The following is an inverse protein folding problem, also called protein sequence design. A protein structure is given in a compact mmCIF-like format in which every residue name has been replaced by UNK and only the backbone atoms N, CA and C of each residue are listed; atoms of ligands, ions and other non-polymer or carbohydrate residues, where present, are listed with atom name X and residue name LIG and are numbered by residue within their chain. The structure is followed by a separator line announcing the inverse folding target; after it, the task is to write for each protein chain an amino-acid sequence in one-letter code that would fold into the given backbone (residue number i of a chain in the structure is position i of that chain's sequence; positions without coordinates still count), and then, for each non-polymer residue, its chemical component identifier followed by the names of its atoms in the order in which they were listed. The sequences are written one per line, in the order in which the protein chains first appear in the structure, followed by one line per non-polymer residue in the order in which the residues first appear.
data_IF_026341049129
#
_entry.id   IF_026341049129
#
_cell.length_a   1.000
_cell.length_b   1.000
_cell.length_c   1.000
_cell.angle_alpha   90.00
_cell.angle_beta   90.00
_cell.angle_gamma   90.00
#
_symmetry.space_group_name_H-M   'P 1'
#
loop_
_entity.id
_entity.type
_entity.pdbx_description
1 polymer ?
#
# COMPACT_ATOMS: atom_id res chain seq x y z
N UNK A 1 -6.08 19.76 -0.71
CA UNK A 1 -7.45 18.52 -0.87
C UNK A 1 -6.74 16.98 -0.77
N UNK A 2 -6.87 16.37 0.06
CA UNK A 2 -6.41 15.33 0.07
C UNK A 2 -7.71 14.46 0.20
N UNK A 3 -7.58 13.33 -0.88
CA UNK A 3 -8.72 12.96 -1.05
C UNK A 3 -8.60 11.80 -0.58
N UNK A 4 -10.26 11.93 0.61
CA UNK A 4 -10.47 10.89 1.72
C UNK A 4 -12.20 10.85 1.64
N UNK A 5 -12.45 11.62 0.53
CA UNK A 5 -13.89 11.67 0.51
C UNK A 5 -14.39 10.61 -0.91
N UNK A 6 -14.96 9.62 -0.18
CA UNK A 6 -16.44 9.01 -1.11
C UNK A 6 -16.33 8.85 -1.99
N UNK A 7 -15.61 9.19 -2.99
CA UNK A 7 -16.23 8.93 -5.00
C UNK A 7 -15.77 8.62 -5.89
N UNK A 8 -15.65 7.51 -6.05
CA UNK A 8 -15.40 6.79 -7.25
C UNK A 8 -13.65 6.64 -7.42
N UNK A 9 -13.47 5.96 -6.31
CA UNK A 9 -11.58 5.28 -6.62
C UNK A 9 -11.94 3.71 -6.66
N UNK A 10 -11.67 3.41 -7.80
CA UNK A 10 -11.11 1.99 -8.48
C UNK A 10 -9.65 1.89 -7.27
N UNK A 11 -9.23 1.27 -6.56
CA UNK A 11 -8.00 1.23 -6.04
C UNK A 11 -6.79 -0.04 -6.82
N UNK A 12 -5.90 0.43 -7.11
CA UNK A 12 -4.77 0.03 -7.72
C UNK A 12 -3.87 -0.30 -6.66
N UNK A 13 -3.29 -1.10 -6.43
CA UNK A 13 -2.52 -1.53 -5.39
C UNK A 13 -1.74 -2.86 -5.92
N UNK A 14 -0.46 -3.08 -5.38
CA UNK A 14 0.47 -4.24 -5.11
C UNK A 14 0.55 -5.44 -3.99
N UNK A 15 0.40 -6.27 -3.48
CA UNK A 15 0.94 -6.62 -2.84
C UNK A 15 2.55 -6.86 -2.83
N UNK A 16 2.97 -6.48 -1.31
CA UNK A 16 4.02 -6.81 -1.17
C UNK A 16 4.31 -8.50 -0.74
N UNK A 17 5.35 -8.99 -1.58
CA UNK A 17 5.89 -10.52 -1.52
C UNK A 17 7.31 -10.40 -0.96
N UNK A 18 7.70 -10.92 -0.24
CA UNK A 18 9.43 -11.29 0.44
C UNK A 18 10.14 -11.60 -0.88
N UNK A 19 9.09 -12.01 -1.61
CA UNK A 19 10.12 -12.79 -3.33
C UNK A 19 9.42 -12.04 -4.32
N UNK A 20 8.90 -11.41 -4.76
CA UNK A 20 8.08 -11.17 -5.57
C UNK A 20 7.29 -9.59 -5.94
N UNK A 21 6.99 -9.02 -6.90
CA UNK A 21 5.50 -8.21 -6.88
C UNK A 21 4.94 -8.79 -7.51
N UNK A 22 3.82 -9.00 -6.80
CA UNK A 22 2.32 -9.69 -7.13
C UNK A 22 1.26 -8.42 -7.06
N UNK A 23 1.09 -8.12 -8.47
CA UNK A 23 0.17 -6.97 -8.88
C UNK A 23 -1.92 -7.06 -8.33
N UNK A 24 -2.64 -6.82 -7.76
CA UNK A 24 -3.82 -6.70 -7.60
C UNK A 24 -4.61 -5.11 -7.99
N UNK A 25 -5.56 -5.74 -8.35
CA UNK A 25 -6.26 -4.47 -8.72
C UNK A 25 -7.48 -4.65 -7.73
N UNK A 26 -8.24 -3.89 -7.28
CA UNK A 26 -9.57 -3.44 -7.15
C UNK A 26 -10.44 -2.93 -7.98
N UNK A 27 -11.41 -4.17 -8.33
CA UNK A 27 -11.94 -3.53 -9.34
C UNK A 27 -13.93 -3.38 -8.09
N UNK A 28 -13.89 -1.97 -8.26
CA UNK A 28 -15.46 -2.00 -8.10
C UNK A 28 -16.22 -2.03 -8.79
N UNK A 29 -17.64 -2.99 -8.75
CA UNK A 29 -18.98 -3.20 -9.36
C UNK A 29 -19.12 -2.45 -10.27
N UNK A 30 -19.59 -2.76 -11.40
CA UNK A 30 -20.34 -1.71 -12.36
C UNK A 30 -21.05 -0.57 -12.32
N UNK A 31 -20.81 0.39 -12.55
CA UNK A 31 -22.00 1.46 -12.46
C UNK A 31 -23.26 0.73 -13.04
N UNK A 32 -24.49 0.50 -11.79
CA UNK A 32 -26.16 0.32 -13.23
C UNK A 32 -26.80 -0.60 -11.62
N UNK A 33 -26.89 -0.18 -10.32
CA UNK A 33 -28.03 0.20 -9.64
C UNK A 33 -27.68 0.20 -8.35
N UNK A 34 -29.03 0.99 -7.65
CA UNK A 34 -28.19 1.08 -6.07
C UNK A 34 -28.56 -0.16 -4.55
N UNK A 35 -27.26 -0.79 -5.57
CA UNK A 35 -27.71 -1.79 -4.80
C UNK A 35 -25.90 -2.05 -4.16
N UNK A 36 -25.71 -2.34 -3.10
CA UNK A 36 -24.55 -2.47 -1.99
C UNK A 36 -23.28 -2.52 -2.88
N UNK A 37 -22.12 -1.22 -2.31
CA UNK A 37 -20.81 -1.04 -2.69
C UNK A 37 -20.09 -2.62 -1.96
N UNK A 38 -19.53 -3.53 -3.21
CA UNK A 38 -18.68 -4.70 -2.64
C UNK A 38 -17.58 -4.56 -3.52
N UNK A 39 -16.38 -4.07 -2.75
CA UNK A 39 -15.08 -4.15 -3.54
C UNK A 39 -14.14 -6.01 -3.91
N UNK A 40 -14.02 -6.24 -4.80
CA UNK A 40 -13.11 -7.73 -4.97
C UNK A 40 -11.96 -7.51 -5.24
N UNK A 41 -11.15 -8.05 -4.78
CA UNK A 41 -9.83 -8.05 -4.93
C UNK A 41 -9.52 -9.06 -6.59
N UNK A 42 -9.10 -8.72 -7.39
CA UNK A 42 -8.73 -9.19 -8.50
C UNK A 42 -7.19 -9.26 -8.49
N UNK A 43 -6.58 -10.47 -8.73
CA UNK A 43 -5.24 -10.36 -9.11
C UNK A 43 -4.68 -10.82 -10.46
N UNK A 44 -3.29 -10.21 -10.58
CA UNK A 44 -2.80 -10.36 -12.14
C UNK A 44 -1.69 -10.61 -11.69
N UNK A 45 -0.82 -11.74 -11.75
CA UNK A 45 0.64 -11.83 -11.56
C UNK A 45 1.14 -11.40 -12.37
N UNK A 46 2.59 -11.08 -11.78
CA UNK A 46 3.67 -10.06 -12.63
C UNK A 46 4.88 -11.02 -11.96
N UNK A 47 6.17 -12.15 -12.82
CA UNK A 47 7.18 -12.59 -12.19
C UNK A 47 6.41 -14.20 -12.87
N UNK A 48 6.07 -14.66 -13.79
CA UNK A 48 6.11 -15.78 -14.41
C UNK A 48 5.64 -17.03 -13.62
N UNK A 49 4.97 -16.70 -12.27
CA UNK A 49 3.71 -17.40 -11.69
C UNK A 49 2.91 -17.38 -12.32
N UNK A 50 2.30 -18.15 -13.63
CA UNK A 50 1.22 -18.33 -13.59
C UNK A 50 0.05 -19.41 -12.68
N UNK A 51 -0.83 -18.97 -11.55
CA UNK A 51 -1.43 -19.44 -10.60
C UNK A 51 -2.00 -19.96 -10.95
N UNK A 52 -2.70 -21.36 -10.96
CA UNK A 52 -3.47 -22.32 -11.65
C UNK A 52 -4.74 -22.23 -11.53
N UNK A 53 -5.25 -21.29 -12.81
CA UNK A 53 -6.70 -20.97 -13.33
C UNK A 53 -6.28 -20.47 -14.67
N UNK A 54 -7.45 -20.46 -15.28
CA UNK A 54 -7.97 -20.30 -16.65
C UNK A 54 -7.14 -19.33 -17.61
N UNK A 55 -6.78 -19.64 -18.58
CA UNK A 55 -5.89 -18.44 -18.90
C UNK A 55 -7.30 -17.14 -19.53
N UNK A 56 -6.45 -16.35 -19.07
CA UNK A 56 -7.03 -14.64 -19.13
C UNK A 56 -7.35 -14.28 -20.87
N UNK A 57 -7.95 -14.28 -21.12
CA UNK A 57 -8.17 -13.56 -22.79
C UNK A 57 -8.98 -11.95 -21.88
N UNK A 58 -9.74 -12.60 -20.92
CA UNK A 58 -10.71 -11.51 -20.29
C UNK A 58 -10.69 -11.64 -18.78
N UNK A 59 -11.06 -10.28 -17.92
CA UNK A 59 -11.57 -10.96 -16.76
C UNK A 59 -10.82 -11.43 -15.21
N UNK A 60 -10.51 -10.63 -14.64
CA UNK A 60 -9.61 -11.24 -13.09
C UNK A 60 -10.03 -12.03 -12.61
N UNK A 61 -9.35 -13.21 -12.36
CA UNK A 61 -9.76 -13.91 -11.06
C UNK A 61 -9.68 -13.28 -9.92
N UNK A 62 -10.93 -13.27 -8.80
CA UNK A 62 -11.50 -12.95 -7.45
C UNK A 62 -10.42 -13.93 -6.91
N UNK A 63 -9.58 -13.01 -5.99
CA UNK A 63 -8.96 -13.86 -4.90
C UNK A 63 -8.86 -14.43 -3.64
N UNK A 64 -10.36 -13.25 -3.40
CA UNK A 64 -10.75 -12.43 -2.29
C UNK A 64 -12.01 -12.11 -2.13
N UNK A 65 -12.80 -11.93 -1.35
CA UNK A 65 -14.38 -11.30 -1.19
C UNK A 65 -15.33 -11.48 -1.35
N UNK A 66 -15.69 -12.47 -2.29
CA UNK A 66 -16.52 -12.53 -3.16
C UNK A 66 -17.87 -12.87 -2.10
N UNK A 67 -18.40 -11.97 -2.05
CA UNK A 67 -19.76 -11.72 -1.30
C UNK A 67 -20.73 -12.20 -2.37
N UNK A 68 -22.10 -12.91 -2.00
CA UNK A 68 -23.01 -13.20 -2.79
C UNK A 68 -23.56 -12.02 -2.86
N UNK A 69 -23.09 -10.66 -3.38
CA UNK A 69 -24.12 -9.65 -3.32
C UNK A 69 -24.33 -9.09 -2.05
N UNK A 70 -23.92 -9.21 -0.54
CA UNK A 70 -24.77 -9.30 0.90
C UNK A 70 -23.13 -8.02 1.05
N UNK A 71 -23.81 -7.34 1.31
CA UNK A 71 -23.10 -5.85 2.14
C UNK A 71 -23.10 -6.58 3.73
N UNK A 72 -21.58 -6.43 4.47
CA UNK A 72 -21.61 -6.70 5.81
C UNK A 72 -19.99 -6.98 5.79
N UNK A 73 -19.81 -8.07 7.49
CA UNK A 73 -18.70 -8.17 7.84
C UNK A 73 -18.14 -9.60 8.03
N UNK A 74 -19.07 -10.22 6.92
CA UNK A 74 -19.04 -11.86 7.01
C UNK A 74 -17.52 -11.46 6.35
N UNK A 75 -16.87 -12.69 6.15
CA UNK A 75 -15.01 -13.18 6.28
C UNK A 75 -15.46 -13.22 5.09
N UNK A 76 -16.21 -12.98 3.62
CA UNK A 76 -16.44 -13.20 2.23
C UNK A 76 -16.68 -11.91 2.12
N UNK A 77 -16.94 -10.64 2.86
CA UNK A 77 -17.25 -9.51 1.78
C UNK A 77 -16.35 -8.04 2.68
N UNK A 78 -15.72 -8.19 1.61
CA UNK A 78 -14.40 -6.67 1.50
C UNK A 78 -15.33 -5.29 1.39
N UNK A 79 -15.00 -4.26 1.97
CA UNK A 79 -15.32 -2.85 1.85
C UNK A 79 -14.33 -1.83 1.97
N UNK A 80 -14.03 -1.47 0.11
CA UNK A 80 -12.75 -0.30 -0.16
C UNK A 80 -11.95 -1.41 0.41
N UNK A 81 -10.97 -2.19 -0.04
CA UNK A 81 -9.79 -2.88 0.35
C UNK A 81 -9.08 -1.86 0.02
N UNK A 82 -7.56 -1.51 0.46
CA UNK A 82 -6.55 -0.61 0.67
C UNK A 82 -5.38 -1.66 0.26
N UNK A 83 -4.89 -2.04 1.80
CA UNK A 83 -3.52 -2.32 1.10
C UNK A 83 -3.34 -3.72 1.41
N UNK A 84 -2.50 -4.52 0.81
CA UNK A 84 -1.93 -6.08 0.36
C UNK A 84 -0.68 -6.47 0.77
N UNK A 85 -0.59 -7.60 1.34
CA UNK A 85 0.58 -8.50 2.05
C UNK A 85 0.58 -9.26 1.62
N UNK A 86 1.44 -9.97 0.91
CA UNK A 86 1.56 -11.76 0.63
C UNK A 86 2.77 -12.09 1.08
N UNK A 87 2.26 -12.89 1.69
CA UNK A 87 3.76 -14.45 2.52
C UNK A 87 3.96 -14.82 1.64
N UNK A 88 5.06 -15.71 1.85
CA UNK A 88 6.15 -16.79 0.80
C UNK A 88 5.40 -17.99 0.76
N UNK A 89 3.94 -18.45 1.63
CA UNK A 89 3.43 -19.55 1.25
C UNK A 89 1.73 -19.13 0.97
N UNK A 90 1.67 -18.15 0.35
CA UNK A 90 0.26 -17.71 -0.50
C UNK A 90 -0.88 -17.16 0.42
N UNK A 91 -0.12 -16.95 1.31
CA UNK A 91 -1.64 -15.98 1.91
C UNK A 91 -1.40 -14.77 2.36
N UNK A 92 -2.64 -14.23 2.09
CA UNK A 92 -3.27 -13.14 1.44
C UNK A 92 -3.48 -12.07 2.48
N UNK A 93 -2.92 -10.85 2.56
CA UNK A 93 -3.37 -10.20 3.76
C UNK A 93 -3.94 -8.92 2.81
N UNK A 94 -5.56 -8.42 3.59
CA UNK A 94 -6.13 -6.98 2.91
C UNK A 94 -6.27 -6.29 4.17
N UNK A 95 -5.94 -4.99 4.10
CA UNK A 95 -6.88 -4.15 4.70
C UNK A 95 -8.36 -3.92 4.14
N UNK A 96 -9.22 -4.32 5.03
CA UNK A 96 -10.40 -4.24 4.74
C UNK A 96 -11.15 -2.67 5.22
N UNK A 97 -10.75 -1.47 4.61
CA UNK A 97 -10.47 -0.34 5.46
C UNK A 97 -11.92 0.26 5.74
N UNK A 98 -13.17 -0.36 5.36
CA UNK A 98 -14.58 0.44 5.98
C UNK A 98 -15.66 -0.66 6.52
N UNK A 99 -14.79 -1.57 7.02
CA UNK A 99 -14.95 -2.83 7.85
C UNK A 99 -14.03 -3.01 9.19
N UNK A 100 -13.30 -2.18 9.32
CA UNK A 100 -12.60 -1.80 10.22
C UNK A 100 -11.81 -2.91 10.51
N UNK A 101 -10.88 -4.23 9.77
CA UNK A 101 -9.58 -5.11 10.08
C UNK A 101 -9.20 -5.16 8.90
N UNK A 102 -8.03 -6.42 9.33
CA UNK A 102 -7.25 -6.77 8.57
C UNK A 102 -8.14 -8.41 8.49
N UNK A 103 -8.02 -9.13 7.00
CA UNK A 103 -8.23 -9.86 6.43
C UNK A 103 -7.32 -11.01 6.23
N UNK A 104 -7.57 -11.99 6.38
CA UNK A 104 -5.98 -13.36 5.90
C UNK A 104 -6.84 -13.97 5.49
N UNK A 105 -6.36 -14.28 4.21
CA UNK A 105 -7.14 -15.77 3.36
C UNK A 105 -5.73 -16.32 2.51
N UNK A 106 -5.85 -17.44 1.85
CA UNK A 106 -5.29 -18.05 1.00
C UNK A 106 -5.94 -17.29 -0.14
N UNK A 107 -4.69 -17.53 -1.22
CA UNK A 107 -5.06 -17.13 -2.46
C UNK A 107 -5.87 -18.07 -3.09
N UNK A 108 -7.17 -17.67 -3.98
CA UNK A 108 -8.11 -18.55 -4.55
C UNK A 108 -9.08 -19.33 -3.30
N UNK A 109 -9.10 -18.85 -2.32
CA UNK A 109 -10.15 -18.81 -1.60
C UNK A 109 -11.02 -17.43 -1.09
N UNK A 110 -12.05 -18.04 -1.44
CA UNK A 110 -13.00 -16.83 -1.61
C UNK A 110 -13.51 -16.36 -0.31
N UNK A 111 -13.17 -17.19 0.95
CA UNK A 111 -13.44 -16.67 2.58
C UNK A 111 -11.99 -16.50 3.19
N UNK A 112 -12.11 -15.80 4.22
CA UNK A 112 -10.84 -15.72 5.11
C UNK A 112 -10.69 -15.52 6.62
N UNK A 113 -10.29 -15.30 7.03
CA UNK A 113 -10.57 -15.21 8.72
C UNK A 113 -9.89 -13.65 9.10
N UNK A 114 -10.27 -12.83 10.03
CA UNK A 114 -10.11 -11.68 11.04
C UNK A 114 -8.71 -11.97 11.44
N UNK A 115 -7.39 -11.22 11.37
CA UNK A 115 -6.51 -11.21 12.23
C UNK A 115 -5.82 -10.21 13.06
N UNK A 116 -6.31 -9.06 12.64
CA UNK A 116 -6.60 -7.94 13.65
C UNK A 116 -7.72 -6.91 13.30
N UNK A 117 -8.06 -5.99 14.04
CA UNK A 117 -9.18 -5.16 14.43
C UNK A 117 -10.22 -6.35 14.43
N UNK A 118 -11.61 -5.08 14.92
CA UNK A 118 -12.95 -5.92 15.45
C UNK A 118 -13.37 -5.58 14.52
N UNK A 119 -14.19 -6.67 13.68
CA UNK A 119 -14.80 -6.05 12.57
C UNK A 119 -16.08 -5.29 12.28
N UNK A 120 -15.97 -4.32 11.60
CA UNK A 120 -17.63 -3.50 11.81
C UNK A 120 -17.39 -2.47 13.05
N UNK A 121 -16.41 -2.40 14.04
CA UNK A 121 -16.06 -1.03 14.80
C UNK A 121 -14.92 -0.74 14.91
N UNK A 122 -15.92 0.87 14.41
CA UNK A 122 -14.59 1.49 14.20
C UNK A 122 -13.92 1.92 15.53
N UNK A 123 -12.94 2.48 15.68
CA UNK A 123 -11.66 3.09 17.07
C UNK A 123 -10.70 3.04 17.21
N UNK A 124 -10.10 3.76 17.84
CA UNK A 124 -8.59 4.08 18.16
C UNK A 124 -7.84 3.45 19.45
N UNK A 125 -8.54 1.67 19.51
CA UNK A 125 -8.33 0.76 20.80
C UNK A 125 -7.02 -0.07 20.32
N UNK A 126 -6.32 -0.48 21.35
CA UNK A 126 -5.35 -1.75 20.97
C UNK A 126 -5.94 -3.44 20.44
N UNK A 127 -7.22 -3.09 20.30
CA UNK A 127 -8.52 -3.76 19.56
C UNK A 127 -9.22 -3.50 18.21
N UNK A 128 -9.05 -2.08 18.02
CA UNK A 128 -10.13 -1.45 16.58
C UNK A 128 -8.94 -0.53 16.18
N UNK A 129 -10.01 0.01 15.07
CA UNK A 129 -8.82 0.63 14.14
C UNK A 129 -9.91 2.02 13.67
N UNK A 130 -9.46 2.73 12.97
CA UNK A 130 -10.12 4.06 12.64
C UNK A 130 -10.04 4.10 11.22
N UNK A 131 -9.10 3.87 10.45
CA UNK A 131 -8.75 3.59 9.28
C UNK A 131 -7.68 2.86 8.83
N UNK A 132 -7.78 1.14 8.79
CA UNK A 132 -6.77 0.75 8.90
C UNK A 132 -6.13 0.53 6.95
N UNK A 133 -5.24 1.42 6.73
CA UNK A 133 -4.40 1.99 5.35
C UNK A 133 -3.42 0.69 5.23
N UNK A 134 -2.31 0.72 5.03
CA UNK A 134 -1.55 -0.08 4.73
C UNK A 134 -1.03 -1.29 5.65
N UNK A 135 -0.44 -2.21 5.07
CA UNK A 135 -0.10 -3.53 5.97
C UNK A 135 1.20 -3.68 5.43
N UNK A 136 1.96 -4.43 6.15
CA UNK A 136 3.30 -5.46 6.02
C UNK A 136 3.39 -6.58 7.32
N UNK A 137 3.30 -7.49 6.39
CA UNK A 137 3.58 -8.84 7.37
C UNK A 137 4.69 -9.28 7.32
N UNK A 138 5.86 -9.82 8.26
CA UNK A 138 6.96 -10.10 8.81
C UNK A 138 6.96 -11.72 8.55
N UNK A 139 8.13 -11.76 8.19
CA UNK A 139 8.68 -13.45 8.49
C UNK A 139 8.09 -14.21 9.62
N UNK A 140 7.65 -13.77 10.85
CA UNK A 140 7.24 -14.25 11.99
C UNK A 140 5.46 -14.34 11.65
N UNK A 141 4.89 -13.59 10.59
CA UNK A 141 3.81 -13.60 10.11
C UNK A 141 2.96 -12.56 11.53
N UNK A 142 3.83 -11.57 11.99
CA UNK A 142 3.26 -10.66 12.57
C UNK A 142 2.57 -9.38 11.38
N UNK A 143 1.63 -9.20 11.72
CA UNK A 143 0.93 -7.77 10.79
C UNK A 143 1.41 -6.80 11.31
N UNK A 144 1.82 -5.60 10.72
CA UNK A 144 2.21 -4.14 10.70
C UNK A 144 0.78 -3.22 10.55
N UNK A 145 0.41 -2.16 10.68
CA UNK A 145 -1.08 -1.81 10.32
C UNK A 145 -0.73 -0.47 10.19
N UNK A 146 -0.93 0.25 9.31
CA UNK A 146 -1.01 1.67 9.63
C UNK A 146 -2.30 2.29 10.03
N UNK A 147 -3.19 2.60 10.77
CA UNK A 147 -4.35 2.89 11.39
C UNK A 147 -4.24 4.91 11.27
N UNK A 148 -4.57 4.90 9.66
CA UNK A 148 -4.44 6.59 9.22
C UNK A 148 -4.67 7.39 10.53
N UNK A 149 -6.14 7.17 10.76
CA UNK A 149 -7.19 8.40 11.10
C UNK A 149 -6.67 8.31 13.11
N UNK A 150 -5.81 7.73 13.27
CA UNK A 150 -4.98 7.33 14.70
C UNK A 150 -3.62 7.59 14.40
N UNK A 151 -2.99 7.73 13.00
CA UNK A 151 -1.92 8.87 13.29
C UNK A 151 -0.39 7.65 14.16
N UNK A 152 -1.54 6.64 13.92
CA UNK A 152 0.30 5.52 14.39
C UNK A 152 0.16 4.19 13.27
N UNK A 153 1.26 3.71 13.75
CA UNK A 153 1.41 2.26 12.99
C UNK A 153 0.87 1.23 14.46
N UNK A 154 0.06 0.14 13.90
CA UNK A 154 0.07 -0.91 15.10
C UNK A 154 0.72 -2.29 14.79
N UNK A 155 1.26 -2.97 15.52
CA UNK A 155 1.83 -4.38 15.43
C UNK A 155 1.05 -5.45 16.09
N UNK A 156 0.37 -6.38 15.14
CA UNK A 156 -0.16 -7.45 15.98
C UNK A 156 0.60 -8.51 15.45
N UNK A 157 0.91 -8.93 16.98
CA UNK A 157 1.77 -10.47 16.94
C UNK A 157 0.94 -11.48 16.35
N UNK A 158 1.53 -12.48 16.11
CA UNK A 158 1.16 -14.12 15.65
C UNK A 158 -0.12 -14.63 16.85
N UNK A 159 -1.24 -14.35 16.37
CA UNK A 159 -2.18 -14.82 17.36
C UNK A 159 -2.42 -13.87 18.95
N UNK A 160 -2.07 -13.26 18.43
CA UNK A 160 -2.55 -11.92 19.63
C UNK A 160 -3.87 -11.48 19.27
N UNK A 161 -4.41 -10.92 19.97
CA UNK A 161 -6.07 -11.19 20.24
C UNK A 161 -6.17 -9.18 20.55
N UNK A 162 -4.77 -8.13 20.69
CA UNK A 162 -4.49 -6.99 20.13
C UNK A 162 -3.02 -6.70 20.08
N UNK A 163 -3.23 -5.31 19.34
CA UNK A 163 -2.07 -4.59 18.81
C UNK A 163 -1.35 -3.79 19.90
N UNK A 164 -0.33 -3.67 19.41
CA UNK A 164 0.56 -2.36 20.19
C UNK A 164 0.91 -1.16 19.54
N UNK A 165 1.20 -0.26 19.89
CA UNK A 165 2.08 0.72 18.67
C UNK A 165 2.93 0.63 19.20
N UNK A 166 3.17 0.68 17.74
CA UNK A 166 5.04 0.47 17.46
C UNK A 166 5.80 2.02 16.72
N UNK A 167 4.92 2.44 16.10
CA UNK A 167 4.95 4.60 15.26
C UNK A 167 4.12 5.11 15.93
N UNK A 168 4.22 6.44 15.68
CA UNK A 168 3.51 7.10 16.16
C UNK A 168 3.18 6.94 17.62
N UNK A 169 2.00 7.86 18.01
CA UNK A 169 1.48 7.82 19.25
C UNK A 169 0.19 7.63 19.79
N UNK A 170 -0.70 7.59 18.20
CA UNK A 170 -2.35 7.83 18.61
C UNK A 170 -2.82 9.32 17.97
N UNK A 171 -1.64 10.22 18.21
CA UNK A 171 -2.18 11.86 18.17
C UNK A 171 -1.61 12.15 16.95
N UNK A 172 -2.28 13.15 16.02
CA UNK A 172 -2.09 13.99 14.95
C UNK A 172 -0.91 14.88 14.98
N UNK A 173 0.20 15.20 13.97
CA UNK A 173 1.60 16.19 14.36
C UNK A 173 2.88 16.07 13.90
N UNK A 174 3.30 16.82 13.64
CA UNK A 174 4.66 17.09 12.77
C UNK A 174 6.14 16.73 13.67
N UNK A 175 6.21 16.41 14.57
CA UNK A 175 7.57 15.86 15.49
C UNK A 175 7.91 14.62 15.58
N UNK A 176 8.91 14.73 16.02
CA UNK A 176 9.53 13.51 15.55
C UNK A 176 8.71 12.03 16.41
N UNK A 177 8.02 12.13 17.58
CA UNK A 177 7.01 11.37 17.96
C UNK A 177 5.95 10.76 17.38
N UNK A 178 5.68 11.68 16.78
CA UNK A 178 4.46 12.20 15.87
C UNK A 178 4.30 11.62 14.52
N UNK A 179 2.97 11.21 13.82
CA UNK A 179 2.72 11.36 12.36
C UNK A 179 1.55 11.87 11.82
N UNK A 180 1.01 12.27 10.78
CA UNK A 180 0.19 13.05 10.37
C UNK A 180 -0.90 11.92 8.88
N UNK A 181 -1.34 11.49 9.34
CA UNK A 181 -2.41 10.58 8.32
C UNK A 181 -1.97 9.54 7.22
N UNK A 182 -0.45 8.81 7.97
CA UNK A 182 0.55 8.37 7.58
C UNK A 182 -0.54 7.29 6.11
N UNK A 183 0.30 6.81 5.65
CA UNK A 183 -0.56 6.02 3.98
C UNK A 183 0.54 4.84 3.74
N UNK A 184 1.48 4.73 4.30
CA UNK A 184 2.45 4.20 3.50
C UNK A 184 3.28 3.78 4.27
N UNK A 185 4.12 1.77 4.13
CA UNK A 185 3.99 1.32 5.34
C UNK A 185 5.33 0.19 4.65
N UNK A 186 6.49 0.12 4.82
CA UNK A 186 8.07 -0.71 4.95
C UNK A 186 8.46 -1.23 5.97
N UNK A 187 8.78 -2.31 6.69
CA UNK A 187 9.52 -3.03 7.14
C UNK A 187 10.47 -3.89 7.07
N UNK A 188 11.65 -3.90 7.65
CA UNK A 188 12.94 -4.39 7.02
C UNK A 188 12.93 -5.72 8.06
N UNK A 189 14.10 -6.66 7.53
CA UNK A 189 14.15 -7.84 8.59
C UNK A 189 14.60 -7.73 9.25
N UNK A 190 15.14 -6.12 10.24
CA UNK A 190 15.43 -6.28 11.74
C UNK A 190 14.33 -5.59 12.45
N UNK A 191 13.21 -5.08 11.60
CA UNK A 191 11.95 -4.82 12.21
C UNK A 191 12.18 -3.73 12.11
N UNK A 192 12.80 -2.46 11.67
CA UNK A 192 12.57 -1.10 11.94
C UNK A 192 11.53 -0.99 10.78
N UNK A 193 10.90 -0.04 10.94
CA UNK A 193 9.56 0.52 10.61
C UNK A 193 9.72 2.01 9.60
N UNK A 194 9.52 1.76 8.19
CA UNK A 194 9.53 3.04 6.88
C UNK A 194 8.13 3.19 7.29
N UNK A 195 7.65 4.74 7.47
CA UNK A 195 6.61 5.26 7.52
C UNK A 195 6.47 6.16 6.13
N UNK A 196 5.92 6.40 5.44
CA UNK A 196 4.98 7.49 4.69
C UNK A 196 4.19 8.46 5.47
N UNK A 197 4.46 9.36 6.11
CA UNK A 197 3.90 10.60 7.00
C UNK A 197 3.23 11.18 5.83
N UNK A 198 2.44 10.96 5.49
CA UNK A 198 2.10 11.56 4.04
C UNK A 198 1.14 13.29 4.27
N UNK A 199 0.53 13.78 5.49
CA UNK A 199 0.43 15.18 5.22
C UNK A 199 1.68 16.05 6.11
N UNK A 200 2.51 15.12 6.63
CA UNK A 200 4.12 16.18 6.38
C UNK A 200 4.71 15.93 6.03
N UNK A 201 4.62 15.43 4.59
CA UNK A 201 5.75 15.50 3.46
C UNK A 201 6.91 14.81 3.97
N UNK A 202 6.81 13.63 4.21
CA UNK A 202 7.94 12.92 4.86
C UNK A 202 7.94 11.50 4.75
N UNK A 203 8.84 10.92 4.56
CA UNK A 203 9.01 9.70 5.21
C UNK A 203 10.18 9.27 6.55
N UNK A 204 9.50 8.75 7.67
CA UNK A 204 9.87 8.51 8.72
C UNK A 204 10.61 7.14 9.24
N UNK A 205 11.62 6.78 9.68
CA UNK A 205 12.12 5.56 10.27
C UNK A 205 12.10 5.90 11.74
N UNK A 206 11.46 4.28 12.22
CA UNK A 206 11.33 4.18 13.59
C UNK A 206 12.52 2.91 13.89
N UNK A 207 13.02 2.37 14.79
CA UNK A 207 13.90 1.37 14.74
C UNK A 207 12.68 0.59 16.02
N UNK A 208 13.10 -0.63 16.38
CA UNK A 208 12.72 -1.29 17.33
C UNK A 208 12.90 -1.14 18.21
N UNK A 209 11.89 -0.26 19.28
CA UNK A 209 11.28 -0.10 20.35
C UNK A 209 11.84 1.27 20.18
N UNK A 210 12.19 1.87 19.47
CA UNK A 210 12.25 3.46 19.56
C UNK A 210 10.54 4.30 19.92
N UNK A 211 11.19 5.31 21.07
CA UNK A 211 10.43 6.13 21.43
C UNK A 211 9.93 7.20 20.02
N UNK A 212 11.02 7.62 19.33
CA UNK A 212 10.86 8.78 18.33
C UNK A 212 11.31 8.04 16.92
N UNK A 213 10.99 8.80 15.97
CA UNK A 213 11.42 8.60 14.48
C UNK A 213 12.83 9.50 13.98
N UNK A 214 13.07 8.91 13.09
CA UNK A 214 14.07 10.06 12.17
C UNK A 214 13.59 10.30 11.16
N UNK A 215 13.85 11.16 10.51
CA UNK A 215 13.70 11.77 8.97
C UNK A 215 14.17 11.04 7.97
N UNK A 216 13.64 9.99 7.19
CA UNK A 216 14.54 9.18 6.31
C UNK A 216 14.33 10.26 4.59
N UNK A 217 13.53 10.72 4.47
CA UNK A 217 13.05 11.23 3.23
C UNK A 217 12.02 12.29 3.73
N UNK A 218 12.30 13.82 2.65
CA UNK A 218 11.36 14.70 2.35
C UNK A 218 12.30 15.59 3.81
N UNK A 219 11.06 16.97 3.63
CA UNK A 219 11.86 18.17 4.61
C UNK A 219 10.18 18.29 5.80
N UNK A 220 10.62 17.88 6.92
CA UNK A 220 9.19 17.70 7.61
C UNK A 220 8.07 19.21 7.58
N UNK A 221 6.96 18.97 6.77
CA UNK A 221 6.32 19.80 6.97
C UNK A 221 5.99 21.30 5.65
N UNK A 222 7.46 20.51 4.42
CA UNK A 222 7.40 21.34 3.50
C UNK A 222 7.49 20.43 2.05
N UNK A 223 6.39 20.93 1.71
CA UNK A 223 6.14 20.27 0.34
C UNK A 223 7.23 21.26 -0.71
N UNK A 224 7.42 20.14 -1.57
CA UNK A 224 8.19 20.44 -3.27
C UNK A 224 8.60 19.80 -4.55
N UNK A 225 9.15 20.00 -5.09
CA UNK A 225 9.17 19.07 -6.43
C UNK A 225 10.63 18.62 -7.15
N UNK A 226 11.55 19.73 -5.96
CA UNK A 226 13.04 19.20 -6.08
C UNK A 226 13.25 17.80 -5.34
N UNK A 227 14.61 17.46 -5.22
CA UNK A 227 14.79 15.98 -4.85
C UNK A 227 14.77 15.55 -3.06
N UNK A 228 15.08 16.98 -2.82
CA UNK A 228 14.86 16.61 -1.32
C UNK A 228 13.63 16.95 -0.49
N UNK A 229 12.52 17.60 -1.31
CA UNK A 229 11.66 17.65 -1.22
C UNK A 229 10.49 16.46 -1.45
N UNK A 230 9.52 16.19 -0.71
CA UNK A 230 8.28 15.17 -1.56
C UNK A 230 7.24 16.28 -1.59
N UNK A 231 5.86 15.74 -1.98
CA UNK A 231 4.74 15.92 -1.76
C UNK A 231 3.45 15.07 -1.72
N UNK A 232 2.77 14.82 -0.73
CA UNK A 232 2.27 14.15 0.05
C UNK A 232 2.74 12.11 0.01
N UNK A 233 3.60 11.74 0.36
CA UNK A 233 4.45 10.50 0.19
C UNK A 233 3.03 9.75 0.00
N UNK A 234 2.65 8.58 -0.45
CA UNK A 234 1.46 7.32 -0.32
C UNK A 234 2.93 6.04 0.04
N UNK A 235 2.80 4.79 -0.79
CA UNK A 235 3.25 3.55 -1.26
C UNK A 235 4.75 3.83 -0.84
N UNK A 236 4.98 2.84 -0.18
CA UNK A 236 6.74 2.82 0.13
C UNK A 236 7.38 1.30 -0.76
N UNK A 237 8.33 0.80 -1.29
CA UNK A 237 8.79 -0.27 -1.21
C UNK A 237 10.44 0.06 -0.81
N UNK A 238 10.77 -1.16 -0.05
CA UNK A 238 12.18 -1.34 0.40
C UNK A 238 12.91 -2.44 0.13
N UNK A 239 13.60 -2.27 -1.17
CA UNK A 239 14.72 -2.91 -1.85
C UNK A 239 15.85 -3.03 -0.23
N UNK A 240 15.47 -3.73 1.02
CA UNK A 240 17.01 -4.17 1.55
C UNK A 240 18.22 -4.74 0.82
N UNK A 241 17.99 -5.28 0.04
CA UNK A 241 19.11 -6.41 -0.58
C UNK A 241 20.11 -5.19 -1.49
N UNK A 242 19.71 -4.18 -1.96
CA UNK A 242 20.21 -2.75 -2.47
C UNK A 242 20.29 -1.49 -1.47
N UNK A 243 20.02 -1.65 -0.79
CA UNK A 243 19.40 -0.68 0.50
C UNK A 243 19.09 0.69 0.19
N UNK A 244 17.97 0.79 -1.05
CA UNK A 244 16.95 1.62 -1.79
C UNK A 244 15.41 1.36 -0.60
N UNK A 245 15.19 2.81 -0.85
CA UNK A 245 13.61 3.09 -0.52
C UNK A 245 13.31 3.74 -1.75
N UNK A 246 12.31 3.26 -2.13
CA UNK A 246 11.16 3.52 -3.44
C UNK A 246 10.06 3.96 -2.88
N UNK A 247 9.54 5.76 -3.30
CA UNK A 247 8.51 6.11 -2.51
C UNK A 247 7.32 6.23 -3.56
N UNK A 248 6.49 6.60 -3.98
CA UNK A 248 5.35 6.89 -4.43
C UNK A 248 4.67 8.23 -4.64
N UNK A 249 5.92 9.78 -4.25
CA UNK A 249 5.67 11.06 -4.18
C UNK A 249 4.23 11.39 -4.85
N UNK A 250 2.94 10.94 -4.76
CA UNK A 250 1.88 10.98 -5.14
C UNK A 250 1.56 12.24 -5.86
N UNK A 251 1.68 13.34 -5.19
CA UNK A 251 1.15 15.01 -5.82
C UNK A 251 2.02 15.33 -6.51
N UNK A 252 3.80 14.82 -6.50
CA UNK A 252 4.43 15.30 -7.99
C UNK A 252 4.57 14.26 -8.59
N UNK A 253 3.48 13.28 -8.70
CA UNK A 253 3.49 12.70 -10.11
C UNK A 253 4.70 11.68 -10.09
N UNK A 254 5.39 11.02 -9.29
CA UNK A 254 7.02 10.62 -9.89
C UNK A 254 7.16 9.56 -8.75
N UNK A 255 7.87 8.66 -9.01
CA UNK A 255 8.76 7.58 -8.05
C UNK A 255 9.65 8.20 -8.03
N UNK A 256 10.22 8.11 -6.50
CA UNK A 256 11.30 8.62 -6.29
C UNK A 256 12.47 7.42 -4.94
N UNK A 257 13.20 7.44 -5.68
CA UNK A 257 14.29 6.48 -5.04
C UNK A 257 15.43 6.87 -4.25
N UNK A 258 15.22 6.33 -2.35
CA UNK A 258 16.41 7.09 -1.74
C UNK A 258 17.12 5.90 -1.47
N UNK A 259 18.88 6.18 -0.91
CA UNK A 259 19.64 5.35 -0.40
C UNK A 259 18.85 5.38 1.47
N UNK A 260 19.14 4.08 1.69
CA UNK A 260 18.37 4.24 3.67
C UNK A 260 19.72 3.79 4.33
N UNK A 261 20.92 3.33 3.52
CA UNK A 261 22.25 3.84 4.76
C UNK A 261 23.23 5.15 4.89
N UNK A 262 22.83 6.50 3.89
CA UNK A 262 23.38 6.85 3.93
C UNK A 262 22.40 8.03 4.06
N UNK A 263 22.62 9.66 4.18
CA UNK A 263 21.57 10.53 4.38
C UNK A 263 21.93 10.76 2.31
N UNK A 264 21.11 10.70 1.78
CA UNK A 264 21.07 10.78 0.69
C UNK A 264 19.63 11.75 0.14
N UNK A 265 19.65 12.28 -1.05
CA UNK A 265 18.78 12.93 -1.65
C UNK A 265 17.91 11.91 -2.95
N UNK A 266 16.39 12.17 -3.33
CA UNK A 266 16.02 11.63 -4.13
C UNK A 266 16.78 11.75 -5.33
N UNK A 267 15.80 10.57 -6.25
CA UNK A 267 16.66 10.32 -7.81
C UNK A 267 14.88 9.87 -8.15
N UNK A 268 14.41 10.99 -9.03
CA UNK A 268 13.29 10.66 -10.01
C UNK A 268 13.95 8.83 -10.58
N UNK A 269 13.39 7.83 -10.68
CA UNK A 269 13.15 6.99 -11.18
C UNK A 269 12.28 6.58 -12.26
N UNK A 270 10.72 6.75 -11.74
CA UNK A 270 9.59 7.08 -13.11
C UNK A 270 8.71 8.10 -12.95
N UNK A 271 8.08 8.70 -14.23
CA UNK A 271 7.33 9.80 -14.05
C UNK A 271 8.05 10.94 -13.68
N UNK A 272 7.86 12.15 -13.27
CA UNK A 272 8.12 13.06 -12.94
C UNK A 272 8.69 14.62 -14.28
N UNK A 273 7.27 13.92 -15.40
CA UNK A 273 7.56 14.44 -16.44
C UNK A 273 5.91 15.32 -16.56
N UNK A 274 5.18 15.87 -15.34
CA UNK A 274 4.06 16.53 -15.33
C UNK A 274 2.92 15.31 -14.97
N UNK A 275 2.41 15.72 -14.77
CA UNK A 275 0.52 14.88 -14.36
C UNK A 275 0.23 14.79 -16.02
N UNK A 276 0.06 13.20 -16.09
CA UNK A 276 -0.66 12.68 -17.31
C UNK A 276 -0.68 11.22 -17.94
N UNK A 277 -0.94 11.16 -18.96
CA UNK A 277 -1.13 9.54 -19.34
C UNK A 277 -0.17 9.18 -20.10
N UNK A 278 0.34 9.94 -20.45
CA UNK A 278 1.86 9.76 -21.45
C UNK A 278 2.94 8.53 -21.39
N UNK A 279 3.37 8.12 -21.68
CA UNK A 279 4.43 6.98 -21.20
C UNK A 279 5.18 7.27 -20.35
N UNK A 280 5.49 8.15 -20.70
CA UNK A 280 6.83 8.57 -19.42
C UNK A 280 6.02 9.72 -17.67
N UNK A 281 4.85 9.86 -18.01
CA UNK A 281 3.61 10.75 -17.23
C UNK A 281 3.66 9.58 -16.44
N UNK A 282 2.66 10.05 -14.72
CA UNK A 282 1.59 9.34 -13.78
C UNK A 282 1.00 10.62 -13.47
N UNK A 283 -0.16 10.25 -13.17
CA UNK A 283 -0.98 10.77 -12.21
C UNK A 283 -1.40 10.37 -11.26
N UNK A 284 -1.54 10.65 -10.11
CA UNK A 284 -1.32 10.65 -8.80
C UNK A 284 -1.11 8.83 -8.50
N UNK A 285 0.49 8.59 -8.35
CA UNK A 285 0.60 7.19 -8.17
C UNK A 285 0.84 6.42 -6.63
N UNK A 286 -0.10 5.63 -6.59
CA UNK A 286 -0.38 5.41 -4.85
C UNK A 286 0.54 4.65 -4.61
N UNK A 287 1.60 3.65 -5.52
CA UNK A 287 2.50 2.58 -4.39
C UNK A 287 2.75 2.10 -5.43
N UNK A 288 4.57 2.11 -5.46
CA UNK A 288 5.16 1.48 -6.07
C UNK A 288 5.74 -0.45 -5.66
N UNK A 289 6.38 -1.21 -6.52
CA UNK A 289 6.72 -2.35 -6.03
C UNK A 289 7.95 -2.58 -6.84
N UNK A 290 8.69 -3.45 -6.51
CA UNK A 290 10.52 -3.43 -7.81
C UNK A 290 10.52 -5.25 -7.90
N UNK A 291 10.60 -5.33 -9.31
CA UNK A 291 11.18 -6.77 -9.40
C UNK A 291 12.41 -7.45 -8.66
N UNK A 292 12.26 -8.12 -7.76
CA UNK A 292 14.06 -8.82 -7.24
C UNK A 292 14.55 -9.43 -8.36
N UNK A 293 13.62 -10.08 -9.69
CA UNK A 293 14.37 -10.76 -10.37
C UNK A 293 15.15 -9.79 -11.54
N UNK A 294 13.99 -8.54 -12.08
CA UNK A 294 14.68 -8.28 -13.12
C UNK A 294 14.56 -6.41 -12.81
N UNK A 295 14.50 -6.18 -11.66
CA UNK A 295 14.52 -4.71 -10.93
C UNK A 295 13.69 -3.55 -11.87
N UNK A 296 12.51 -4.43 -12.47
CA UNK A 296 11.87 -3.55 -12.72
C UNK A 296 10.81 -3.13 -11.82
N UNK A 297 10.37 -1.46 -12.13
CA UNK A 297 9.60 -0.86 -11.16
C UNK A 297 7.98 -0.80 -11.59
N UNK A 298 7.76 -1.32 -10.88
CA UNK A 298 5.89 -0.84 -11.47
C UNK A 298 5.20 -0.41 -10.26
N UNK A 299 4.42 0.95 -11.21
CA UNK A 299 3.53 1.85 -10.27
C UNK A 299 2.20 1.43 -10.72
N UNK A 300 1.63 1.82 -9.37
CA UNK A 300 0.24 1.55 -9.41
C UNK A 300 -0.24 3.67 -9.61
N UNK A 301 -0.65 3.68 -11.00
CA UNK A 301 -0.44 4.60 -11.28
C UNK A 301 -2.59 5.44 -11.68
N UNK A 302 -2.80 5.46 -10.18
CA UNK A 302 -4.27 5.49 -9.78
C UNK A 302 -5.09 6.45 -10.54
N UNK A 303 -4.56 7.45 -10.51
CA UNK A 303 -5.28 8.54 -10.93
C UNK A 303 -5.60 8.29 -12.82
N UNK A 304 -4.59 7.39 -13.60
CA UNK A 304 -4.93 6.89 -14.53
C UNK A 304 -5.72 5.70 -14.74
N UNK A 305 -5.82 4.70 -13.60
CA UNK A 305 -6.87 3.64 -13.69
C UNK A 305 -5.64 2.41 -14.23
N UNK A 306 -4.53 2.65 -14.02
CA UNK A 306 -3.93 1.25 -15.01
C UNK A 306 -2.77 1.25 -14.01
N UNK A 307 -1.55 0.51 -14.90
CA UNK A 307 -0.53 -0.19 -14.18
C UNK A 307 0.91 -0.20 -14.50
N UNK A 308 2.11 0.47 -14.75
CA UNK A 308 2.96 1.12 -15.42
C UNK A 308 4.09 0.39 -15.17
N UNK A 309 5.09 0.23 -15.68
CA UNK A 309 6.28 -0.90 -15.76
C UNK A 309 7.35 -0.51 -16.60
N UNK A 310 8.13 0.30 -15.77
CA UNK A 310 9.62 1.04 -16.00
C UNK A 310 10.52 -0.74 -15.94
N UNK A 311 11.48 -0.19 -16.87
CA UNK A 311 12.73 -1.19 -17.26
C UNK A 311 13.71 -0.40 -16.41
N UNK A 312 14.84 -1.10 -15.78
CA UNK A 312 15.99 -0.22 -15.22
C UNK A 312 16.35 0.79 -16.23
N UNK A 313 16.44 2.09 -15.82
CA UNK A 313 17.04 2.90 -16.96
C UNK A 313 16.03 3.29 -17.68
N UNK A 314 14.76 2.50 -17.96
CA UNK A 314 13.78 3.24 -19.24
C UNK A 314 13.68 4.34 -18.68
N UNK A 315 13.44 5.54 -19.73
CA UNK A 315 12.70 6.85 -19.84
C UNK A 315 11.11 6.88 -20.07
N UNK A 316 10.87 5.94 -20.10
CA UNK A 316 8.95 5.80 -20.59
C UNK A 316 8.40 4.16 -19.99
N UNK A 317 7.26 4.28 -19.39
CA UNK A 317 6.50 2.77 -19.21
C UNK A 317 5.89 1.83 -20.21
N UNK A 318 5.63 0.86 -20.09
CA UNK A 318 4.87 -0.23 -20.61
C UNK A 318 3.66 -0.26 -19.44
N UNK A 319 2.35 0.09 -20.19
CA UNK A 319 1.28 -0.31 -19.84
C UNK A 319 1.05 -2.03 -19.46
N UNK A 320 0.76 -2.54 -18.12
CA UNK A 320 0.73 -3.94 -18.29
C UNK A 320 -0.74 -4.36 -18.07
N UNK A 321 -1.30 -2.89 -17.48
CA UNK A 321 -2.69 -3.31 -17.02
C UNK A 321 -3.79 -1.83 -17.14
N UNK A 322 -4.93 -1.95 -17.28
CA UNK A 322 -5.85 -0.70 -17.68
C UNK A 322 -5.76 0.14 -18.70
N UNK A 323 -6.41 1.33 -18.64
CA UNK A 323 -6.33 1.79 -19.98
C UNK A 323 -5.01 2.99 -20.10
N UNK A 324 -5.12 3.18 -21.38
CA UNK A 324 -3.79 3.83 -21.70
C UNK A 324 -4.33 5.53 -21.87
N UNK A 325 -5.54 5.54 -21.72
CA UNK A 325 -6.20 6.86 -21.83
C UNK A 325 -7.61 7.09 -21.17
#
# INVERSE_FOLDING_TARGET
MACLTSDNCRTITYAKSTSSCELFIDTPSEYGSLVAQTGYVTMIAIDDRQLPGPLFPLHGITVAGYGNGTSGNANNALKTPWGLAITTNNLLYVSDLYNYRIMKMKIGNLTGSVVAGTAGVYGGTPTTFYYPTEIAVDAGSNVHIVDTNSCRVMLWRYNSSSGVVVAGNGTCGSSTMLLDHPLGLAVDSQGNIYVADTYNHRVMKWAVNATSGKVMAGVTGVSGSDNQHLYSPYGLYLDESNSYLYIADCNNHRIQKYRVDIPSNGTTVAGGNGAGTARNQLYQPYDVCVSKKTGDIYVADKGNFRIQRWSVGATSAITIVGTTG
#
